data_IF_493365617974
#
_entry.id   IF_493365617974
#
_cell.length_a   1.000
_cell.length_b   1.000
_cell.length_c   1.000
_cell.angle_alpha   90.00
_cell.angle_beta   90.00
_cell.angle_gamma   90.00
#
_symmetry.space_group_name_H-M   'P 1'
#
loop_
_entity.id
_entity.type
_entity.pdbx_description
1 polymer ?
#
# COMPACT_ATOMS: atom_id res chain seq x y z
N UNK A 1 16.21 10.40 -20.26
CA UNK A 1 15.55 10.79 -19.42
C UNK A 1 16.93 10.96 -17.90
N UNK A 2 17.08 12.17 -18.09
CA UNK A 2 17.88 12.77 -16.92
C UNK A 2 17.58 11.97 -15.48
N UNK A 3 18.78 12.03 -14.72
CA UNK A 3 18.51 11.51 -13.18
C UNK A 3 18.03 12.27 -12.34
N UNK A 4 17.81 13.85 -12.84
CA UNK A 4 17.29 14.91 -12.27
C UNK A 4 15.42 14.39 -12.26
N UNK A 5 15.43 14.17 -13.65
CA UNK A 5 13.93 14.45 -14.02
C UNK A 5 13.45 13.08 -13.08
N UNK A 6 14.16 11.46 -13.52
CA UNK A 6 13.71 10.54 -12.34
C UNK A 6 13.60 10.94 -11.07
N UNK A 7 14.29 11.36 -10.32
CA UNK A 7 14.04 11.77 -8.75
C UNK A 7 12.71 12.93 -8.51
N UNK A 8 12.85 13.82 -9.19
CA UNK A 8 11.71 14.41 -9.62
C UNK A 8 10.41 13.87 -9.91
N UNK A 9 10.60 13.05 -11.19
CA UNK A 9 9.20 12.37 -10.75
C UNK A 9 8.88 11.20 -9.50
N UNK A 10 10.16 10.95 -9.21
CA UNK A 10 9.50 9.95 -8.05
C UNK A 10 8.66 10.55 -6.60
N UNK A 11 9.85 11.87 -6.31
CA UNK A 11 9.03 12.46 -5.63
C UNK A 11 8.06 13.04 -5.51
N UNK A 12 7.38 13.24 -6.86
CA UNK A 12 6.09 13.62 -6.76
C UNK A 12 5.10 12.30 -7.23
N UNK A 13 5.28 11.41 -7.50
CA UNK A 13 4.78 9.70 -6.95
C UNK A 13 4.70 9.85 -5.85
N UNK A 14 5.69 10.34 -4.52
CA UNK A 14 5.92 9.76 -3.17
C UNK A 14 4.87 10.62 -2.36
N UNK A 15 4.62 12.34 -3.12
CA UNK A 15 3.77 13.01 -2.58
C UNK A 15 2.30 12.49 -2.64
N UNK A 16 1.72 11.77 -4.24
CA UNK A 16 0.55 11.52 -4.86
C UNK A 16 0.10 10.65 -3.46
N UNK A 17 1.46 9.46 -3.48
CA UNK A 17 0.73 8.05 -2.75
C UNK A 17 0.86 8.42 -0.78
N UNK A 18 1.05 9.40 -0.62
CA UNK A 18 1.01 10.14 0.76
C UNK A 18 -0.53 10.69 0.73
N UNK A 19 -1.24 11.16 -0.09
CA UNK A 19 -2.16 11.71 -0.27
C UNK A 19 -3.57 10.23 -0.17
N UNK A 20 -3.61 9.44 -0.79
CA UNK A 20 -4.00 8.37 -0.78
C UNK A 20 -3.73 7.22 0.48
N UNK A 21 -2.60 7.40 0.87
CA UNK A 21 -2.46 6.76 2.09
C UNK A 21 -3.24 7.53 3.51
N UNK A 22 -3.84 8.79 3.28
CA UNK A 22 -4.33 9.92 4.27
C UNK A 22 -6.16 8.63 4.55
N UNK A 23 -6.40 8.97 3.07
CA UNK A 23 -7.39 8.72 2.42
C UNK A 23 -7.73 7.42 3.00
N UNK A 24 -6.71 6.00 2.95
CA UNK A 24 -6.70 5.20 3.54
C UNK A 24 -6.70 4.76 5.05
N UNK A 25 -6.23 5.98 5.92
CA UNK A 25 -6.50 6.06 7.32
C UNK A 25 -7.78 6.54 7.52
N UNK A 26 -8.52 7.46 6.99
CA UNK A 26 -9.34 7.63 6.72
C UNK A 26 -10.44 6.89 6.96
N UNK A 27 -10.59 5.85 6.14
CA UNK A 27 -11.06 4.43 5.36
C UNK A 27 -11.18 3.85 6.82
N UNK A 28 -10.30 3.10 7.13
CA UNK A 28 -9.53 2.67 8.51
C UNK A 28 -10.77 2.94 9.12
N UNK A 29 -10.84 4.27 9.77
CA UNK A 29 -11.58 4.60 10.83
C UNK A 29 -13.02 4.73 10.98
N UNK A 30 -13.53 4.83 9.67
CA UNK A 30 -14.78 4.82 8.77
C UNK A 30 -15.27 3.58 9.28
N UNK A 31 -14.19 2.14 8.77
CA UNK A 31 -14.72 1.40 8.55
C UNK A 31 -14.84 0.51 10.03
N UNK A 32 -14.04 0.50 11.13
CA UNK A 32 -14.34 0.19 12.37
C UNK A 32 -15.27 0.93 13.31
N UNK A 33 -15.24 1.87 12.77
CA UNK A 33 -16.72 2.54 13.44
C UNK A 33 -18.18 2.08 12.97
N UNK A 34 -17.68 1.50 12.00
CA UNK A 34 -19.37 1.07 11.26
C UNK A 34 -19.15 -0.40 11.69
N UNK A 35 -18.04 -0.95 12.13
CA UNK A 35 -17.85 -2.09 12.56
C UNK A 35 -18.54 -2.20 13.74
N UNK A 36 -18.26 -1.22 14.88
CA UNK A 36 -18.77 -0.82 16.18
C UNK A 36 -20.08 -0.68 16.25
N UNK A 37 -20.78 -0.02 15.41
CA UNK A 37 -22.42 0.71 15.51
C UNK A 37 -22.80 -0.47 14.99
N UNK A 38 -22.64 -1.73 13.91
CA UNK A 38 -23.50 -2.69 13.64
C UNK A 38 -23.79 -3.37 14.49
N UNK A 39 -22.86 -3.47 15.49
CA UNK A 39 -22.72 -4.55 16.63
C UNK A 39 -23.59 -3.71 18.08
N UNK A 40 -23.02 -2.95 18.05
CA UNK A 40 -24.05 -1.58 19.37
C UNK A 40 -25.68 -1.57 18.60
N UNK A 41 -26.12 -1.48 17.71
CA UNK A 41 -27.46 -1.66 16.94
C UNK A 41 -28.03 -3.24 16.90
N UNK A 42 -27.28 -4.10 17.16
CA UNK A 42 -27.46 -6.02 16.78
C UNK A 42 -28.42 -5.57 15.65
N UNK A 43 -27.45 -5.35 14.41
CA UNK A 43 -27.91 -5.47 13.20
C UNK A 43 -28.26 -6.92 12.63
N UNK A 44 -29.08 -6.77 11.85
CA UNK A 44 -29.49 -8.18 10.92
C UNK A 44 -28.60 -8.54 10.31
N UNK A 45 -28.54 -9.72 9.60
CA UNK A 45 -27.30 -10.14 8.78
C UNK A 45 -27.23 -9.42 7.34
N UNK A 46 -28.19 -8.75 6.87
CA UNK A 46 -27.76 -8.05 5.69
C UNK A 46 -26.92 -6.85 6.21
N UNK A 47 -26.53 -6.10 7.37
CA UNK A 47 -25.99 -4.99 7.81
C UNK A 47 -25.04 -5.59 8.09
N UNK A 48 -24.60 -6.95 8.58
CA UNK A 48 -23.40 -7.23 8.50
C UNK A 48 -22.55 -7.36 7.10
N UNK A 49 -23.22 -8.20 6.39
CA UNK A 49 -22.67 -8.15 4.83
C UNK A 49 -22.44 -7.19 4.62
N UNK A 50 -23.32 -5.89 4.39
CA UNK A 50 -22.48 -4.67 3.55
C UNK A 50 -21.33 -4.18 4.49
N UNK A 51 -21.27 -4.34 5.97
CA UNK A 51 -20.00 -3.80 6.56
C UNK A 51 -18.86 -4.11 6.26
N UNK A 52 -18.92 -6.61 5.93
CA UNK A 52 -17.63 -6.75 5.81
C UNK A 52 -17.39 -6.43 4.03
N UNK A 53 -18.32 -6.22 3.12
CA UNK A 53 -18.00 -5.64 2.06
C UNK A 53 -17.41 -4.42 2.27
N UNK A 54 -17.77 -3.22 2.58
CA UNK A 54 -17.66 -1.96 2.55
C UNK A 54 -16.00 -2.45 3.07
N UNK A 55 -15.75 -3.11 4.31
CA UNK A 55 -14.60 -3.42 5.19
C UNK A 55 -13.52 -3.85 4.10
N UNK A 56 -14.19 -4.94 3.10
CA UNK A 56 -13.03 -5.44 2.51
C UNK A 56 -12.60 -4.50 1.09
N UNK A 57 -13.51 -3.96 0.74
CA UNK A 57 -12.93 -3.14 0.15
C UNK A 57 -11.99 -1.72 0.20
N UNK A 58 -11.91 -1.48 1.78
CA UNK A 58 -11.29 -0.51 2.24
C UNK A 58 -9.42 -1.37 2.12
N UNK A 59 -9.66 -2.95 2.45
CA UNK A 59 -8.55 -3.76 2.22
C UNK A 59 -8.32 -3.42 1.40
N UNK A 60 -8.73 -4.00 0.42
CA UNK A 60 -8.51 -3.37 -1.18
C UNK A 60 -8.21 -2.36 -1.62
N UNK A 61 -8.33 -1.44 -1.50
CA UNK A 61 -7.83 0.37 -1.52
C UNK A 61 -6.46 0.09 -0.73
N UNK A 62 -6.06 -0.28 0.24
CA UNK A 62 -4.93 -0.21 1.37
C UNK A 62 -3.93 -1.25 0.28
N UNK A 63 -4.35 -2.26 -0.06
CA UNK A 63 -3.67 -2.75 -1.39
C UNK A 63 -2.84 -2.33 -2.22
N UNK A 64 -3.51 -1.61 -3.09
CA UNK A 64 -3.63 -0.74 -4.17
C UNK A 64 -2.69 0.56 -3.40
N UNK A 65 -2.36 0.91 -2.16
CA UNK A 65 -1.57 1.92 -1.64
C UNK A 65 -0.18 1.48 -1.63
N UNK A 66 -0.40 0.75 -0.65
CA UNK A 66 0.80 0.19 -0.82
C UNK A 66 1.57 -0.67 -1.57
N UNK A 67 0.89 -1.53 -2.77
CA UNK A 67 1.59 -1.75 -4.06
C UNK A 67 1.97 -0.53 -5.15
N UNK A 68 1.54 0.75 -5.00
CA UNK A 68 1.93 1.83 -5.61
C UNK A 68 3.08 2.42 -5.05
N UNK A 69 3.56 1.98 -3.49
CA UNK A 69 4.36 2.57 -2.78
C UNK A 69 5.77 1.89 -3.32
N UNK A 70 5.32 0.53 -3.16
CA UNK A 70 6.69 -0.39 -3.27
C UNK A 70 7.02 -0.71 -4.66
N UNK A 71 6.01 -0.54 -5.87
CA UNK A 71 6.09 -0.89 -7.23
C UNK A 71 7.12 0.56 -7.61
N UNK A 72 7.24 1.62 -7.61
CA UNK A 72 7.14 3.34 -7.70
C UNK A 72 8.46 3.30 -7.32
N UNK A 73 8.72 3.02 -5.97
CA UNK A 73 10.44 2.57 -5.57
C UNK A 73 11.28 1.70 -6.37
N UNK A 74 10.84 0.79 -6.33
CA UNK A 74 10.91 -0.35 -7.40
C UNK A 74 11.41 0.38 -8.57
N UNK A 75 10.70 1.09 -9.47
CA UNK A 75 10.29 1.59 -10.44
C UNK A 75 11.67 2.81 -10.83
N UNK A 76 12.15 3.43 -9.79
CA UNK A 76 13.13 4.67 -9.91
C UNK A 76 14.24 3.49 -9.66
N UNK A 77 14.41 2.68 -8.97
CA UNK A 77 15.60 1.95 -9.32
C UNK A 77 15.86 1.26 -10.33
N UNK A 78 14.99 0.64 -10.85
CA UNK A 78 15.05 0.06 -12.30
C UNK A 78 15.18 1.51 -13.66
N UNK A 79 14.43 2.50 -13.35
CA UNK A 79 15.17 3.46 -14.35
C UNK A 79 16.50 4.30 -14.31
N UNK A 80 17.25 4.23 -12.60
CA UNK A 80 18.08 4.77 -12.83
C UNK A 80 19.15 3.41 -13.13
N UNK A 81 19.06 2.36 -13.13
CA UNK A 81 19.75 1.10 -13.63
C UNK A 81 19.98 1.51 -15.21
N UNK A 82 18.40 1.38 -15.51
CA UNK A 82 18.85 1.98 -16.84
C UNK A 82 19.90 2.90 -17.65
N UNK A 83 19.88 3.93 -16.67
CA UNK A 83 20.61 4.98 -17.03
C UNK A 83 21.53 4.65 -16.82
N UNK A 84 22.16 3.70 -15.81
CA UNK A 84 23.27 3.50 -15.93
C UNK A 84 24.03 2.76 -16.89
N UNK A 85 23.11 1.80 -17.04
CA UNK A 85 23.45 0.80 -18.72
C UNK A 85 23.75 1.67 -19.79
N UNK A 86 23.34 2.96 -19.78
CA UNK A 86 23.43 3.91 -20.94
C UNK A 86 24.88 4.49 -20.74
N UNK A 87 25.84 4.19 -19.50
CA UNK A 87 27.04 4.84 -19.72
C UNK A 87 27.00 6.31 -18.89
N UNK A 88 25.87 6.50 -18.79
CA UNK A 88 25.91 7.49 -18.05
C UNK A 88 26.48 7.45 -16.08
N UNK A 89 27.38 8.51 -15.57
CA UNK A 89 27.82 8.04 -14.55
C UNK A 89 26.73 8.65 -13.25
N UNK A 90 26.34 8.08 -12.70
CA UNK A 90 24.85 7.98 -11.20
C UNK A 90 25.85 9.27 -9.92
N UNK A 91 24.79 10.00 -9.35
CA UNK A 91 24.76 10.71 -8.26
C UNK A 91 25.59 9.46 -7.38
N UNK A 92 26.47 9.71 -6.07
CA UNK A 92 26.27 9.19 -4.90
C UNK A 92 25.09 8.82 -4.20
N UNK A 93 23.93 9.58 -4.03
CA UNK A 93 23.23 9.25 -3.67
C UNK A 93 21.98 8.35 -4.59
N UNK A 94 22.02 8.51 -5.96
CA UNK A 94 21.07 7.85 -6.42
C UNK A 94 21.99 5.70 -6.71
N UNK A 95 23.11 5.95 -6.39
CA UNK A 95 24.30 4.83 -6.04
C UNK A 95 23.52 3.93 -5.09
N UNK A 96 23.49 4.57 -3.93
CA UNK A 96 23.04 4.51 -2.41
C UNK A 96 22.07 3.79 -2.46
N UNK A 97 20.72 4.54 -3.80
CA UNK A 97 19.18 4.18 -3.76
C UNK A 97 19.62 2.51 -4.11
N UNK A 98 19.98 2.52 -5.50
CA UNK A 98 19.75 1.38 -6.15
C UNK A 98 20.47 0.18 -5.37
N UNK A 99 21.72 0.68 -4.54
CA UNK A 99 21.90 -0.58 -4.07
C UNK A 99 21.35 -1.25 -2.20
N UNK A 100 20.69 0.06 -2.19
CA UNK A 100 19.21 -0.43 -1.05
C UNK A 100 18.20 -0.93 -1.60
N UNK A 101 17.45 -0.99 -2.93
CA UNK A 101 16.44 -1.59 -3.12
C UNK A 101 16.81 -2.71 -3.81
N UNK A 102 18.10 -2.73 -4.47
CA UNK A 102 18.42 -4.11 -4.95
C UNK A 102 17.69 -4.55 -6.23
N UNK A 103 17.03 -3.53 -7.31
CA UNK A 103 16.37 -4.12 -8.09
C UNK A 103 16.55 -3.10 -9.18
N UNK A 104 17.07 -4.14 -10.57
CA UNK A 104 17.83 -3.46 -11.89
C UNK A 104 17.22 -4.05 -12.92
N UNK A 105 17.83 -3.32 -13.99
CA UNK A 105 17.03 -4.34 -14.95
C UNK A 105 17.19 -5.25 -15.42
N UNK A 106 18.07 -6.15 -14.80
CA UNK A 106 18.18 -7.55 -15.14
C UNK A 106 17.12 -8.73 -14.71
N UNK A 107 16.01 -7.79 -13.24
CA UNK A 107 15.14 -8.13 -12.84
C UNK A 107 13.84 -8.12 -13.48
N UNK A 108 13.42 -7.48 -14.74
CA UNK A 108 12.49 -7.05 -15.21
C UNK A 108 11.52 -5.64 -14.33
N UNK A 109 10.74 -6.00 -15.03
CA UNK A 109 9.67 -5.03 -14.55
C UNK A 109 9.05 -5.01 -12.76
N UNK A 110 9.04 -4.04 -12.40
CA UNK A 110 8.75 -4.14 -11.02
C UNK A 110 7.35 -4.66 -10.84
N UNK A 111 6.85 -5.72 -10.34
CA UNK A 111 5.64 -6.76 -9.47
C UNK A 111 4.65 -5.25 -8.78
N UNK A 112 3.08 -5.56 -9.42
CA UNK A 112 2.55 -5.02 -8.46
C UNK A 112 2.00 -5.52 -7.26
N UNK A 113 2.70 -5.57 -6.75
CA UNK A 113 2.68 -5.88 -4.83
C UNK A 113 2.94 -5.67 -4.05
N UNK A 114 2.54 -5.27 -2.49
CA UNK A 114 2.45 -4.60 -1.26
C UNK A 114 4.22 -5.22 -0.76
N UNK A 115 4.96 -4.22 0.01
CA UNK A 115 5.70 -4.99 1.00
C UNK A 115 5.22 -6.06 1.50
N UNK A 116 6.21 -7.21 2.10
CA UNK A 116 5.77 -8.23 2.89
C UNK A 116 5.16 -7.91 3.82
N UNK A 117 5.72 -6.76 5.14
CA UNK A 117 5.04 -6.06 6.10
C UNK A 117 3.96 -5.82 6.20
N UNK A 118 3.37 -4.88 4.60
CA UNK A 118 2.31 -4.26 4.37
C UNK A 118 1.21 -5.18 4.10
N UNK A 119 1.78 -6.30 3.45
CA UNK A 119 0.80 -7.94 3.40
C UNK A 119 0.07 -8.03 4.73
N UNK A 120 0.69 -8.37 5.81
CA UNK A 120 0.86 -8.90 6.82
C UNK A 120 0.08 -7.92 7.50
N UNK A 121 0.08 -6.45 7.24
CA UNK A 121 -0.93 -5.91 7.83
C UNK A 121 -2.12 -5.52 7.35
N UNK A 122 -2.51 -5.63 5.72
CA UNK A 122 -3.74 -5.70 5.55
C UNK A 122 -4.33 -6.79 5.44
N UNK A 123 -3.79 -8.22 5.71
CA UNK A 123 -4.71 -9.72 5.91
C UNK A 123 -5.00 -9.45 7.26
N UNK A 124 -4.60 -8.58 8.56
CA UNK A 124 -4.48 -8.90 10.02
C UNK A 124 -5.98 -8.00 10.10
N UNK A 125 -5.76 -6.82 9.20
CA UNK A 125 -6.82 -5.85 8.75
C UNK A 125 -8.14 -6.36 8.63
N UNK A 126 -7.98 -7.46 7.35
CA UNK A 126 -9.08 -8.22 6.86
C UNK A 126 -9.55 -9.06 8.20
N UNK A 127 -8.78 -9.78 9.00
CA UNK A 127 -9.47 -11.03 9.89
C UNK A 127 -10.02 -9.59 11.02
N UNK A 128 -9.53 -8.26 11.06
CA UNK A 128 -9.94 -7.76 12.21
C UNK A 128 -11.97 -7.05 11.84
N UNK A 129 -12.12 -6.50 10.30
CA UNK A 129 -12.94 -6.63 10.17
C UNK A 129 -13.91 -7.64 10.11
N UNK A 130 -13.99 -8.69 9.89
CA UNK A 130 -14.56 -10.31 9.41
C UNK A 130 -14.85 -10.56 11.50
N UNK A 131 -13.91 -10.89 12.03
CA UNK A 131 -14.06 -11.33 13.19
C UNK A 131 -14.95 -10.13 13.98
N UNK A 132 -14.66 -9.22 13.49
CA UNK A 132 -15.19 -8.20 14.33
C UNK A 132 -16.62 -7.36 13.77
N UNK A 133 -17.03 -8.29 13.02
CA UNK A 133 -18.75 -8.26 12.50
C UNK A 133 -19.50 -9.79 12.81
N UNK A 134 -18.75 -10.12 12.60
CA UNK A 134 -18.90 -11.82 13.12
C UNK A 134 -19.36 -12.64 14.14
N UNK A 135 -17.72 -12.14 14.68
CA UNK A 135 -17.62 -13.17 15.96
C UNK A 135 -18.11 -12.35 17.49
N UNK A 136 -18.17 -12.91 18.31
CA UNK A 136 -18.38 -11.84 19.46
C UNK A 136 -16.62 -12.24 20.63
N UNK A 137 -16.29 -11.05 19.84
CA UNK A 137 -14.39 -11.20 20.42
C UNK A 137 -14.56 -10.61 22.39
N UNK A 138 -15.75 -10.32 23.44
CA UNK A 138 -16.15 -10.44 24.38
C UNK A 138 -15.79 -11.93 24.76
N UNK A 139 -15.36 -12.32 25.69
CA UNK A 139 -15.17 -13.27 26.45
C UNK A 139 -16.56 -12.50 27.67
N UNK A 140 -17.63 -13.42 28.24
CA UNK A 140 -18.41 -13.00 29.30
C UNK A 140 -18.10 -12.73 30.25
#
# INVERSE_FOLDING_TARGET
>A
MKEIEILNYAQLNFIQNGLYMLSFAVLIFITFRLVRFQREANSNVFGKVLVTVFGLCTVFFGYNVFSYLYSNQLAQSYRLSELKATGVELSSTAQQYLDFTGHTVSDGLPPFTPEPAAMIFLVTFAIMIIAGTWINLSKE
#
